data_IF_605408979832
#
_entry.id   IF_605408979832
#
_cell.length_a   1.000
_cell.length_b   1.000
_cell.length_c   1.000
_cell.angle_alpha   90.00
_cell.angle_beta   90.00
_cell.angle_gamma   90.00
#
_symmetry.space_group_name_H-M   'P 1'
#
loop_
_entity.id
_entity.type
_entity.pdbx_description
1 polymer ?
#
# COMPACT_ATOMS: atom_id res chain seq x y z
N UNK A 1 2.04 13.82 -24.62
CA UNK A 1 0.67 13.85 -24.42
C UNK A 1 0.92 13.23 -22.72
N UNK A 2 1.73 13.00 -22.10
CA UNK A 2 1.99 12.83 -20.41
C UNK A 2 1.85 13.66 -19.71
N UNK A 3 2.64 15.17 -20.34
CA UNK A 3 3.06 16.17 -19.81
C UNK A 3 1.43 17.05 -19.62
N UNK A 4 1.01 17.19 -20.75
CA UNK A 4 -0.28 18.17 -20.69
C UNK A 4 -1.51 17.46 -19.55
N UNK A 5 -1.69 15.97 -19.37
CA UNK A 5 -2.28 15.03 -19.14
C UNK A 5 -2.43 15.63 -17.12
N UNK A 6 -0.92 15.33 -16.70
CA UNK A 6 -0.47 15.84 -15.13
C UNK A 6 -1.11 16.93 -14.70
N UNK A 7 -1.64 17.79 -15.24
CA UNK A 7 -1.88 19.25 -14.58
C UNK A 7 -3.60 18.95 -14.11
N UNK A 8 -3.89 17.59 -14.86
CA UNK A 8 -5.43 17.91 -14.57
C UNK A 8 -5.59 16.67 -13.13
N UNK A 9 -6.72 16.72 -12.83
CA UNK A 9 -6.86 15.73 -11.22
C UNK A 9 -7.63 14.88 -11.51
N UNK A 10 -8.02 13.70 -10.59
CA UNK A 10 -9.56 12.53 -11.00
C UNK A 10 -10.27 13.37 -10.62
N UNK A 11 -11.30 12.98 -11.71
CA UNK A 11 -12.38 13.81 -11.68
C UNK A 11 -12.80 14.71 -12.56
N UNK A 12 -11.78 15.45 -13.06
CA UNK A 12 -11.91 16.32 -14.13
C UNK A 12 -12.18 16.08 -15.35
N UNK A 13 -12.93 16.93 -16.25
CA UNK A 13 -13.53 16.13 -17.51
C UNK A 13 -12.72 17.23 -18.87
N UNK A 14 -11.93 16.44 -19.37
CA UNK A 14 -11.22 16.62 -20.61
C UNK A 14 -11.77 16.59 -21.87
N UNK A 15 -11.78 17.14 -22.84
CA UNK A 15 -11.85 16.98 -24.07
C UNK A 15 -10.92 16.22 -25.03
N UNK A 16 -10.86 15.50 -25.64
CA UNK A 16 -9.88 14.76 -26.46
C UNK A 16 -9.95 14.51 -27.89
N UNK A 17 -9.65 15.06 -28.58
CA UNK A 17 -9.75 15.03 -30.24
C UNK A 17 -8.73 14.37 -30.78
N UNK A 18 -10.06 12.96 -31.34
CA UNK A 18 -9.01 12.48 -32.28
C UNK A 18 -9.43 12.23 -33.78
N UNK A 19 -8.27 12.46 -34.16
CA UNK A 19 -8.17 12.15 -35.72
C UNK A 19 -8.20 11.00 -36.06
N UNK A 20 -8.93 9.85 -37.16
CA UNK A 20 -8.86 8.61 -37.71
C UNK A 20 -9.57 9.03 -39.08
N UNK A 21 -7.95 8.59 -39.93
CA UNK A 21 -8.94 8.62 -41.37
C UNK A 21 -9.41 9.84 -41.87
N UNK A 22 -9.07 10.97 -41.69
CA UNK A 22 -9.17 12.65 -41.95
C UNK A 22 -10.41 13.18 -41.36
N UNK A 23 -11.01 12.11 -40.45
CA UNK A 23 -12.46 12.58 -39.51
C UNK A 23 -11.76 13.16 -37.87
N UNK A 24 -12.30 14.22 -37.73
CA UNK A 24 -11.92 14.87 -36.26
C UNK A 24 -13.64 13.94 -35.24
N UNK A 25 -12.90 13.38 -34.30
CA UNK A 25 -13.76 12.73 -33.36
C UNK A 25 -13.50 13.74 -31.93
N UNK A 26 -14.58 14.17 -31.61
CA UNK A 26 -14.62 14.76 -30.17
C UNK A 26 -15.36 14.25 -29.03
N UNK A 27 -14.65 13.08 -28.03
CA UNK A 27 -14.51 12.56 -27.11
C UNK A 27 -14.67 13.49 -25.56
N UNK A 28 -15.39 13.58 -24.91
CA UNK A 28 -15.24 13.97 -23.63
C UNK A 28 -14.67 12.99 -22.37
N UNK A 29 -13.83 12.80 -21.78
CA UNK A 29 -13.27 11.68 -20.95
C UNK A 29 -13.33 12.13 -19.22
N UNK A 30 -13.64 11.40 -18.52
CA UNK A 30 -13.37 12.00 -16.97
C UNK A 30 -11.90 11.11 -16.51
N UNK A 31 -11.33 12.15 -16.03
CA UNK A 31 -9.84 11.08 -15.62
C UNK A 31 -10.13 10.65 -14.20
N UNK A 32 -9.91 9.49 -14.12
CA UNK A 32 -10.02 8.27 -13.25
C UNK A 32 -8.13 8.51 -12.35
N UNK A 33 -8.50 8.01 -11.15
CA UNK A 33 -6.84 7.74 -10.46
C UNK A 33 -6.24 6.31 -10.88
N UNK A 34 -5.54 5.67 -10.37
CA UNK A 34 -4.65 4.50 -10.53
C UNK A 34 -5.99 3.06 -10.16
N UNK A 35 -6.77 3.74 -9.03
CA UNK A 35 -7.72 2.90 -8.62
C UNK A 35 -9.07 2.73 -9.26
N UNK A 36 -9.25 3.90 -10.63
CA UNK A 36 -10.65 4.17 -11.83
C UNK A 36 -11.51 4.63 -11.06
N UNK A 37 -11.15 5.49 -10.01
CA UNK A 37 -12.07 6.38 -9.17
C UNK A 37 -12.16 7.48 -9.32
N UNK A 38 -12.73 8.57 -9.60
CA UNK A 38 -12.69 10.25 -9.65
C UNK A 38 -12.20 10.65 -8.31
N UNK A 39 -11.37 9.91 -7.25
CA UNK A 39 -11.75 10.67 -5.64
C UNK A 39 -10.18 10.95 -5.64
N UNK A 40 -10.03 12.37 -5.36
CA UNK A 40 -8.16 12.62 -5.36
C UNK A 40 -7.49 11.94 -3.81
N UNK A 41 -7.12 11.21 -4.53
CA UNK A 41 -6.05 10.15 -3.35
C UNK A 41 -5.23 11.26 -2.55
N UNK A 42 -5.46 12.06 -1.04
CA UNK A 42 -4.33 12.43 -0.81
C UNK A 42 -3.54 11.49 -0.30
N UNK A 43 -2.14 11.80 -0.22
CA UNK A 43 -1.18 11.16 0.06
C UNK A 43 -0.68 11.03 1.20
N UNK A 44 -0.78 12.07 1.96
CA UNK A 44 -1.20 12.53 3.23
C UNK A 44 -1.55 12.09 4.54
N UNK A 45 -2.93 12.11 3.84
CA UNK A 45 -3.53 11.18 4.42
C UNK A 45 -4.14 9.65 4.56
N UNK A 46 -3.71 9.46 3.55
CA UNK A 46 -3.60 7.61 3.60
C UNK A 46 -2.30 7.30 4.35
N UNK A 47 -1.10 8.22 4.20
CA UNK A 47 0.07 7.72 4.95
C UNK A 47 -0.47 8.27 6.18
N UNK A 48 -1.56 8.54 6.78
CA UNK A 48 -1.43 8.97 8.41
C UNK A 48 -2.56 8.17 8.56
N UNK A 49 -3.52 7.51 7.95
CA UNK A 49 -4.27 6.36 8.18
C UNK A 49 -3.77 5.24 7.95
N UNK A 50 -3.00 5.19 7.05
CA UNK A 50 -2.12 3.52 6.91
C UNK A 50 -0.82 3.69 7.91
N UNK A 51 -0.50 4.66 8.86
CA UNK A 51 0.87 4.23 9.29
C UNK A 51 0.08 4.10 10.98
N UNK A 52 1.31 3.05 11.45
CA UNK A 52 1.42 2.38 13.23
C UNK A 52 2.79 3.07 13.32
N UNK A 53 3.26 3.15 14.37
CA UNK A 53 4.57 2.99 14.92
C UNK A 53 5.44 3.72 14.20
N UNK A 54 5.04 4.04 13.13
CA UNK A 54 6.45 4.90 12.59
C UNK A 54 6.36 4.25 11.02
N UNK A 55 5.74 3.06 10.89
CA UNK A 55 5.51 2.56 8.94
C UNK A 55 4.40 2.57 9.13
N UNK A 56 4.72 2.78 7.52
CA UNK A 56 3.21 2.70 6.44
C UNK A 56 2.92 1.48 5.87
N UNK A 57 1.59 1.02 5.63
CA UNK A 57 1.94 -0.63 5.52
C UNK A 57 0.58 -0.58 4.26
N UNK A 58 0.86 -1.26 2.99
CA UNK A 58 0.00 -1.35 2.11
C UNK A 58 -0.82 -2.97 1.62
N UNK A 59 -1.50 -3.33 1.37
CA UNK A 59 -1.95 -4.98 1.25
C UNK A 59 -1.44 -5.56 -0.28
N UNK A 60 -0.77 -6.40 -0.28
CA UNK A 60 -0.09 -7.23 -1.11
C UNK A 60 -1.76 -7.74 -2.41
N UNK A 61 -0.90 -7.29 -3.45
CA UNK A 61 -1.75 -7.68 -4.69
C UNK A 61 -1.41 -9.44 -5.03
N UNK A 62 -2.79 -10.21 -4.89
CA UNK A 62 -2.94 -11.63 -4.93
C UNK A 62 -1.64 -11.86 -6.29
N UNK A 63 -1.21 -11.29 -7.04
CA UNK A 63 -0.03 -11.52 -7.86
C UNK A 63 1.48 -11.47 -7.27
N UNK A 64 1.81 -10.52 -6.28
CA UNK A 64 2.30 -10.14 -5.26
C UNK A 64 2.78 -11.49 -4.25
N UNK A 65 1.33 -12.06 -3.51
CA UNK A 65 1.43 -12.95 -2.61
C UNK A 65 1.73 -14.27 -3.36
N UNK A 66 1.95 -14.54 -5.10
CA UNK A 66 1.32 -15.73 -5.46
C UNK A 66 3.40 -15.48 -5.79
N UNK A 67 3.85 -14.77 -6.25
CA UNK A 67 5.42 -14.61 -6.43
C UNK A 67 6.31 -14.73 -5.27
N UNK A 68 5.68 -14.25 -4.35
CA UNK A 68 6.05 -14.47 -2.88
C UNK A 68 5.81 -15.72 -2.43
N UNK A 69 5.55 -16.89 -2.57
CA UNK A 69 4.60 -17.55 -2.63
C UNK A 69 4.29 -17.93 -0.70
N UNK A 70 3.38 -16.59 -0.31
CA UNK A 70 2.81 -16.72 0.59
C UNK A 70 0.97 -16.47 0.37
N UNK A 71 0.42 -16.93 1.45
CA UNK A 71 -0.85 -16.93 1.65
C UNK A 71 -1.68 -15.31 1.83
N UNK A 72 -0.96 -14.64 2.59
CA UNK A 72 -1.50 -13.25 3.08
C UNK A 72 -0.16 -12.53 3.58
N UNK A 73 -0.12 -11.42 3.34
CA UNK A 73 0.63 -10.49 3.84
C UNK A 73 0.42 -9.10 4.10
N UNK A 74 1.18 -7.91 4.85
CA UNK A 74 1.46 -6.65 4.24
C UNK A 74 2.51 -6.19 4.14
N UNK A 75 2.65 -5.09 3.38
CA UNK A 75 4.34 -4.79 3.07
C UNK A 75 4.30 -3.30 4.01
N UNK A 76 5.29 -3.26 4.52
CA UNK A 76 6.25 -1.93 4.88
C UNK A 76 6.50 -1.71 3.66
N UNK A 77 5.61 -0.08 3.48
CA UNK A 77 6.16 0.71 2.56
C UNK A 77 6.92 1.78 2.81
N UNK A 78 7.07 2.26 3.96
CA UNK A 78 8.13 3.17 3.86
C UNK A 78 8.17 3.09 5.74
N UNK A 79 9.62 3.23 6.49
CA UNK A 79 9.29 3.50 8.29
C UNK A 79 10.73 4.39 7.97
N UNK A 80 9.74 5.22 9.17
CA UNK A 80 10.06 6.59 9.62
C UNK A 80 10.78 5.92 11.63
N UNK A 81 11.10 6.88 11.95
CA UNK A 81 11.64 6.80 13.22
C UNK A 81 10.52 6.35 14.27
N UNK A 82 10.86 5.27 15.15
CA UNK A 82 9.57 4.74 15.93
C UNK A 82 9.72 2.88 15.75
N UNK A 83 8.59 2.15 16.74
CA UNK A 83 8.88 1.00 17.11
C UNK A 83 9.72 0.01 16.18
N UNK A 84 8.91 0.37 15.10
CA UNK A 84 9.25 -0.81 14.07
C UNK A 84 10.35 -0.24 13.42
N UNK A 85 10.72 0.28 13.25
CA UNK A 85 12.86 0.80 12.99
C UNK A 85 13.43 0.26 13.82
N UNK A 86 12.77 0.77 15.39
CA UNK A 86 13.88 0.34 16.51
C UNK A 86 13.86 -1.21 16.38
N UNK A 87 13.16 -2.13 16.59
CA UNK A 87 13.35 -3.38 16.48
C UNK A 87 13.74 -4.22 15.43
N UNK A 88 14.31 -2.96 14.32
CA UNK A 88 15.13 -3.62 13.22
C UNK A 88 14.17 -4.36 12.17
N UNK A 89 13.21 -3.94 11.78
CA UNK A 89 11.77 -4.19 10.58
C UNK A 89 12.60 -3.03 9.55
N UNK A 90 12.58 -3.39 8.14
CA UNK A 90 13.15 -2.60 7.07
C UNK A 90 12.01 -2.32 6.31
N UNK A 91 12.00 -1.19 5.31
CA UNK A 91 11.42 -1.07 4.39
C UNK A 91 11.23 -1.90 3.05
N UNK A 92 10.37 -2.34 2.56
CA UNK A 92 10.14 -3.78 2.23
C UNK A 92 9.47 -4.91 2.72
N UNK A 93 9.59 -5.41 3.94
CA UNK A 93 9.00 -6.63 4.87
C UNK A 93 7.73 -6.79 4.78
N UNK A 94 7.64 -7.81 4.76
CA UNK A 94 6.01 -8.10 4.75
C UNK A 94 5.93 -9.26 5.46
N UNK A 95 4.91 -8.69 6.30
CA UNK A 95 4.12 -9.23 7.66
C UNK A 95 3.09 -9.99 7.63
N UNK A 96 3.51 -11.44 7.88
CA UNK A 96 2.62 -12.36 7.11
C UNK A 96 1.64 -13.26 8.70
N UNK A 97 2.26 -12.91 9.82
CA UNK A 97 1.60 -13.33 11.20
C UNK A 97 2.12 -12.52 12.24
N UNK A 98 1.44 -12.52 13.05
CA UNK A 98 1.69 -11.68 14.58
C UNK A 98 1.21 -12.90 15.67
N UNK A 99 2.01 -13.14 16.27
CA UNK A 99 2.06 -14.38 17.34
C UNK A 99 1.51 -15.52 16.81
N UNK A 100 1.92 -15.92 15.68
CA UNK A 100 1.19 -17.15 14.49
C UNK A 100 -0.20 -16.73 14.05
N UNK A 101 -1.22 -15.78 14.05
CA UNK A 101 -2.11 -15.58 13.63
C UNK A 101 -1.66 -14.33 12.02
N UNK A 102 -2.13 -15.09 10.90
CA UNK A 102 -2.26 -14.69 9.87
C UNK A 102 -2.66 -12.87 9.77
N UNK A 103 -2.20 -12.43 9.00
CA UNK A 103 -2.74 -10.91 8.85
C UNK A 103 -2.98 -10.64 7.50
N UNK A 104 -4.10 -10.46 7.10
CA UNK A 104 -4.59 -9.92 5.56
C UNK A 104 -5.17 -9.00 5.10
N UNK A 105 -5.21 -7.67 6.27
CA UNK A 105 -5.51 -6.63 5.91
C UNK A 105 -4.87 -5.33 6.39
N UNK A 106 -4.87 -4.72 5.91
CA UNK A 106 -3.99 -3.65 6.91
C UNK A 106 -4.74 -2.99 8.77
N UNK A 107 -5.99 -3.03 8.34
CA UNK A 107 -6.53 -3.37 9.63
C UNK A 107 -6.85 -4.10 10.52
N UNK A 108 -6.86 -5.19 10.10
CA UNK A 108 -6.91 -6.56 11.09
C UNK A 108 -4.88 -6.53 11.89
N UNK A 109 -3.94 -5.77 10.80
CA UNK A 109 -2.79 -5.31 11.42
C UNK A 109 -2.63 -4.80 12.43
N UNK A 110 -3.14 -3.53 12.32
CA UNK A 110 -3.31 -2.36 12.93
C UNK A 110 -4.49 -2.84 14.58
N UNK A 111 -5.31 -3.63 14.71
CA UNK A 111 -6.49 -4.17 15.16
C UNK A 111 -5.73 -4.90 16.11
N UNK A 112 -4.80 -5.82 15.63
CA UNK A 112 -4.14 -7.10 16.68
C UNK A 112 -3.31 -6.18 17.37
N UNK A 113 -2.31 -5.79 16.52
CA UNK A 113 -1.04 -4.91 17.35
C UNK A 113 -1.94 -4.19 18.46
N UNK A 114 -2.95 -3.05 18.28
CA UNK A 114 -3.56 -2.08 19.04
C UNK A 114 -3.75 -2.49 20.16
N UNK A 115 -4.40 -4.18 20.31
CA UNK A 115 -4.80 -4.92 20.76
C UNK A 115 -4.19 -5.71 22.20
N UNK A 116 -2.56 -5.75 21.89
CA UNK A 116 -2.13 -6.41 22.58
C UNK A 116 -1.53 -5.32 24.09
N UNK A 117 -1.06 -6.12 24.78
CA UNK A 117 -0.22 -5.36 25.73
C UNK A 117 0.79 -6.08 26.64
N UNK A 118 1.48 -6.88 25.69
CA UNK A 118 2.52 -7.47 25.93
C UNK A 118 3.25 -7.54 24.79
N UNK A 119 4.40 -7.86 24.90
CA UNK A 119 5.50 -8.39 23.73
C UNK A 119 4.61 -9.27 22.79
N UNK A 120 4.95 -9.02 21.14
CA UNK A 120 4.13 -9.59 20.03
C UNK A 120 5.64 -9.90 18.89
N UNK A 121 5.34 -11.03 18.70
CA UNK A 121 5.83 -11.57 17.56
C UNK A 121 5.45 -11.32 16.43
N UNK A 122 6.00 -10.58 15.95
CA UNK A 122 6.24 -10.43 14.11
C UNK A 122 7.13 -11.22 13.70
N UNK A 123 5.90 -12.68 12.46
CA UNK A 123 7.04 -12.91 11.08
C UNK A 123 6.62 -12.39 10.35
N UNK A 124 7.54 -12.61 9.04
CA UNK A 124 7.45 -12.19 7.93
C UNK A 124 8.58 -12.69 6.99
N UNK A 125 8.39 -12.06 5.77
CA UNK A 125 9.44 -12.40 4.75
C UNK A 125 9.71 -10.92 3.83
N UNK A 126 10.99 -11.02 3.78
CA UNK A 126 11.63 -9.90 2.39
C UNK A 126 11.21 -10.36 1.46
N UNK A 127 11.60 -9.74 0.28
CA UNK A 127 11.10 -10.18 -1.13
C UNK A 127 12.28 -10.88 -2.09
N UNK A 128 13.41 -10.66 -1.42
CA UNK A 128 14.51 -12.21 -1.69
C UNK A 128 14.42 -13.30 -1.03
N UNK A 129 13.18 -13.74 -0.33
CA UNK A 129 12.76 -15.15 0.77
C UNK A 129 13.30 -15.07 1.68
N UNK A 130 14.39 -14.14 1.85
CA UNK A 130 14.67 -14.56 3.82
C UNK A 130 13.88 -14.21 4.54
N UNK A 131 13.63 -14.94 5.41
CA UNK A 131 12.45 -14.73 6.86
C UNK A 131 13.16 -13.92 7.79
N UNK A 132 11.90 -13.65 8.24
CA UNK A 132 11.88 -12.42 9.73
C UNK A 132 11.42 -12.49 10.82
N UNK A 133 12.05 -12.68 11.77
CA UNK A 133 11.27 -12.75 13.40
C UNK A 133 11.73 -11.19 14.01
N UNK A 134 10.91 -10.84 14.15
CA UNK A 134 10.63 -9.16 15.26
C UNK A 134 9.89 -9.35 16.28
N UNK A 135 10.35 -8.75 17.74
CA UNK A 135 9.50 -9.09 18.92
C UNK A 135 9.74 -7.31 19.39
N UNK A 136 8.11 -7.42 19.24
CA UNK A 136 7.36 -5.50 19.69
C UNK A 136 7.31 -5.53 20.83
N UNK A 137 7.87 -4.97 22.03
CA UNK A 137 7.49 -4.80 22.97
C UNK A 137 6.64 -3.02 23.32
N UNK A 138 5.34 -3.88 23.37
CA UNK A 138 3.94 -2.74 23.34
C UNK A 138 4.17 -2.35 25.37
#
# INVERSE_FOLDING_TARGET
>A
LQEQIGKYKPGDKITVIIQRKGEKKIIEVILRNDKGTTEIIDKNKLERESSLYGAVFEELSKESLRYLNVNSGIKVVSIKKGEFRDIGIKQSFIITHIDKSAVTTTDDLKTTIKNKKSSTLIEGVYPNGLKGYFVLDL
#
